data_IF_718991597851
#
_entry.id   IF_718991597851
#
_cell.length_a   1.000
_cell.length_b   1.000
_cell.length_c   1.000
_cell.angle_alpha   90.00
_cell.angle_beta   90.00
_cell.angle_gamma   90.00
#
_symmetry.space_group_name_H-M   'P 1'
#
loop_
_entity.id
_entity.type
_entity.pdbx_description
1 polymer ?
#
# COMPACT_ATOMS: atom_id res chain seq x y z
N UNK A 1 3.50 15.08 11.58
CA UNK A 1 3.72 15.09 10.03
C UNK A 1 4.08 13.95 10.16
N UNK A 2 3.09 12.81 9.34
CA UNK A 2 3.45 11.42 9.04
C UNK A 2 4.17 11.62 7.86
N UNK A 3 5.39 10.70 8.41
CA UNK A 3 5.99 10.38 7.34
C UNK A 3 5.89 8.72 6.27
N UNK A 4 5.23 9.62 5.05
CA UNK A 4 4.85 8.19 4.83
C UNK A 4 6.11 7.40 3.96
N UNK A 5 6.65 5.95 3.79
CA UNK A 5 7.12 5.06 3.32
C UNK A 5 7.49 5.75 1.80
N UNK A 6 8.83 5.38 1.44
CA UNK A 6 9.41 5.70 0.38
C UNK A 6 8.68 5.26 -1.01
N UNK A 7 7.98 4.13 -0.25
CA UNK A 7 7.07 3.39 -1.61
C UNK A 7 5.83 3.28 -1.61
N UNK A 8 5.43 4.46 -0.62
CA UNK A 8 3.88 4.31 -0.21
C UNK A 8 3.21 5.10 -1.76
N UNK A 9 3.70 5.81 -2.40
CA UNK A 9 3.08 6.00 -3.89
C UNK A 9 3.03 5.03 -5.04
N UNK A 10 3.76 4.56 -4.97
CA UNK A 10 4.27 3.51 -5.74
C UNK A 10 2.95 2.02 -5.46
N UNK A 11 2.98 1.84 -4.35
CA UNK A 11 1.70 0.82 -4.04
C UNK A 11 0.62 1.11 -3.83
N UNK A 12 0.59 2.15 -3.71
CA UNK A 12 -1.21 3.24 -3.95
C UNK A 12 -1.56 3.21 -5.48
N UNK A 13 0.09 3.57 -6.55
CA UNK A 13 -0.61 3.15 -7.22
C UNK A 13 -0.92 2.24 -8.31
N UNK A 14 -0.16 1.50 -7.86
CA UNK A 14 -0.44 -0.11 -8.55
C UNK A 14 -1.21 -1.04 -7.89
N UNK A 15 -2.19 -0.90 -6.82
CA UNK A 15 -3.38 -0.74 -6.24
C UNK A 15 -4.46 -0.38 -6.84
N UNK A 16 -4.48 1.18 -7.22
CA UNK A 16 -5.44 1.41 -8.12
C UNK A 16 -5.69 1.45 -9.40
N UNK A 17 -4.55 1.04 -9.98
CA UNK A 17 -4.43 0.30 -11.12
C UNK A 17 -4.82 -1.00 -11.48
N UNK A 18 -5.29 -1.74 -10.20
CA UNK A 18 -5.22 -3.22 -10.31
C UNK A 18 -4.20 -4.24 -10.41
N UNK A 19 -2.52 -3.76 -10.20
CA UNK A 19 -1.72 -4.41 -10.90
C UNK A 19 -1.37 -4.90 -9.60
N UNK A 20 -1.83 -5.00 -8.03
CA UNK A 20 -1.25 -5.33 -7.28
C UNK A 20 -2.40 -5.78 -6.32
N UNK A 21 -2.24 -7.05 -6.06
CA UNK A 21 -3.24 -8.12 -5.31
C UNK A 21 -2.68 -7.60 -3.44
N UNK A 22 -3.76 -8.17 -2.82
CA UNK A 22 -3.74 -7.72 -1.20
C UNK A 22 -2.73 -8.25 -0.51
N UNK A 23 -2.30 -9.71 -1.17
CA UNK A 23 -1.18 -10.43 -1.00
C UNK A 23 0.13 -9.85 -1.19
N UNK A 24 0.11 -9.10 -2.28
CA UNK A 24 1.37 -8.83 -2.80
C UNK A 24 1.92 -7.62 -2.00
N UNK A 25 0.84 -6.47 -1.46
CA UNK A 25 0.70 -5.52 -0.77
C UNK A 25 0.77 -5.93 0.54
N UNK A 26 0.44 -7.00 1.10
CA UNK A 26 1.13 -7.71 2.26
C UNK A 26 2.16 -8.43 2.64
N UNK A 27 3.10 -8.78 1.51
CA UNK A 27 4.18 -9.11 0.81
C UNK A 27 5.23 -7.74 1.33
N UNK A 28 5.01 -6.85 1.12
CA UNK A 28 5.18 -5.20 0.70
C UNK A 28 5.39 -4.86 2.18
N UNK A 29 4.23 -5.05 2.83
CA UNK A 29 4.33 -4.60 4.47
C UNK A 29 5.48 -5.77 4.99
N UNK A 30 5.23 -6.85 5.10
CA UNK A 30 6.40 -7.72 5.79
C UNK A 30 7.89 -7.46 5.07
N UNK A 31 8.07 -7.01 4.16
CA UNK A 31 9.29 -6.75 3.84
C UNK A 31 10.09 -5.12 4.06
N UNK A 32 8.81 -4.38 4.76
CA UNK A 32 9.07 -3.17 5.50
C UNK A 32 9.29 -1.84 4.25
N UNK A 33 8.63 -2.36 3.05
CA UNK A 33 8.36 -0.94 2.03
C UNK A 33 7.45 -0.46 2.83
N UNK A 34 6.72 -0.75 3.41
CA UNK A 34 5.37 0.05 3.36
C UNK A 34 4.77 -0.62 4.90
N UNK A 35 4.29 -0.02 5.72
CA UNK A 35 3.61 -0.02 7.07
C UNK A 35 2.30 -0.92 6.90
N UNK A 36 2.06 -1.20 8.14
CA UNK A 36 0.63 -2.47 7.92
C UNK A 36 -0.51 -1.12 8.04
N UNK A 37 -0.36 0.01 8.44
CA UNK A 37 -1.34 1.52 8.42
C UNK A 37 -1.41 1.96 7.07
N UNK A 38 -0.17 2.19 6.02
CA UNK A 38 -0.34 2.65 4.78
C UNK A 38 -0.73 1.23 4.23
N UNK A 39 -0.60 -0.08 4.28
CA UNK A 39 -1.65 -1.07 3.48
C UNK A 39 -3.16 -0.74 4.08
N UNK A 40 -3.23 -0.44 5.33
CA UNK A 40 -5.11 -0.46 5.49
C UNK A 40 -5.09 1.21 4.50
N UNK A 41 -4.56 1.83 4.51
CA UNK A 41 -4.79 3.27 3.82
C UNK A 41 -5.08 3.05 2.28
N UNK A 42 -3.99 1.96 1.93
CA UNK A 42 -4.52 1.83 0.09
C UNK A 42 -5.65 0.94 -0.01
N UNK A 43 -5.73 -0.24 0.83
CA UNK A 43 -7.47 -1.07 0.89
C UNK A 43 -8.49 -0.20 1.11
N UNK A 44 -8.11 0.65 2.01
CA UNK A 44 -9.30 1.88 2.35
C UNK A 44 -10.11 2.19 1.34
N UNK A 45 -9.13 2.71 0.48
CA UNK A 45 -9.29 3.86 -0.55
C UNK A 45 -10.18 3.61 -1.91
N UNK A 46 -10.14 2.17 -1.95
CA UNK A 46 -10.93 1.57 -3.07
C UNK A 46 -12.78 1.22 -2.31
N UNK A 47 -13.25 1.74 -1.80
CA UNK A 47 -14.59 1.56 -1.45
C UNK A 47 -14.94 3.00 -1.09
N UNK A 48 -15.90 3.24 -2.50
CA UNK A 48 -17.11 4.35 -2.88
C UNK A 48 -16.96 3.85 -4.14
#
# INVERSE_FOLDING_TARGET
MRVASRLYGYFQMCWQCGTLTGVQLQTAVSKGYITQAEYEEITNQTGA
#
